data_IF_625188623671
#
_entry.id   IF_625188623671
#
_cell.length_a   1.000
_cell.length_b   1.000
_cell.length_c   1.000
_cell.angle_alpha   90.00
_cell.angle_beta   90.00
_cell.angle_gamma   90.00
#
_symmetry.space_group_name_H-M   'P 1'
#
loop_
_entity.id
_entity.type
_entity.pdbx_description
1 polymer ?
#
# COMPACT_ATOMS: atom_id res chain seq x y z
N UNK A 1 -13.60 21.92 5.87
CA UNK A 1 -12.30 21.98 5.04
C UNK A 1 -12.89 23.09 4.37
N UNK A 2 -12.63 24.68 3.97
CA UNK A 2 -12.66 25.63 3.26
C UNK A 2 -11.86 25.65 2.57
N UNK A 3 -10.98 26.09 2.91
CA UNK A 3 -9.46 25.53 1.47
C UNK A 3 -8.28 25.27 2.15
N UNK A 4 -7.45 24.48 1.34
CA UNK A 4 -6.22 24.00 1.38
C UNK A 4 -5.32 24.46 0.37
N UNK A 5 -4.13 25.17 1.19
CA UNK A 5 -3.34 25.43 0.25
C UNK A 5 -1.55 25.04 0.50
N UNK A 6 -1.60 23.92 -0.07
CA UNK A 6 -0.07 23.15 -0.18
C UNK A 6 1.00 23.84 -1.20
N UNK A 7 2.38 24.22 -0.20
CA UNK A 7 3.56 24.51 -1.47
C UNK A 7 4.13 22.89 -0.91
N UNK A 8 4.37 22.17 -2.60
CA UNK A 8 4.88 21.19 -2.71
C UNK A 8 6.13 21.54 -3.71
N UNK A 9 7.17 20.61 -3.71
CA UNK A 9 8.02 20.58 -4.94
C UNK A 9 8.08 19.30 -4.84
N UNK A 10 7.54 18.53 -6.27
CA UNK A 10 7.13 17.10 -6.66
C UNK A 10 8.59 16.47 -7.81
N UNK A 11 9.64 17.23 -7.62
CA UNK A 11 11.14 16.90 -8.45
C UNK A 11 11.47 15.65 -7.74
N UNK A 12 12.31 14.92 -8.58
CA UNK A 12 13.39 13.78 -7.87
C UNK A 12 13.75 14.69 -7.26
N UNK A 13 14.62 13.84 -5.84
CA UNK A 13 15.47 14.16 -5.23
C UNK A 13 17.40 13.95 -5.66
N UNK A 14 17.54 14.71 -5.15
CA UNK A 14 19.11 15.14 -5.89
C UNK A 14 19.76 14.00 -6.01
N UNK A 15 20.91 14.06 -6.79
CA UNK A 15 21.54 12.46 -6.94
C UNK A 15 22.43 12.67 -5.42
N UNK A 16 22.57 13.50 -4.99
CA UNK A 16 23.82 13.24 -3.60
C UNK A 16 22.73 12.67 -2.87
N UNK A 17 21.20 13.32 -2.12
CA UNK A 17 20.16 12.66 -1.64
C UNK A 17 19.88 11.66 -1.88
N UNK A 18 19.65 11.17 -3.28
CA UNK A 18 19.11 9.85 -3.24
C UNK A 18 20.14 8.80 -3.35
N UNK A 19 21.87 8.86 -3.47
CA UNK A 19 22.68 8.23 -2.60
C UNK A 19 22.97 7.90 -1.36
N UNK A 20 23.10 9.24 -0.57
CA UNK A 20 22.62 9.24 0.91
C UNK A 20 22.01 8.26 1.50
N UNK A 21 20.41 8.41 0.93
CA UNK A 21 19.33 7.13 1.16
C UNK A 21 19.33 5.66 0.86
N UNK A 22 19.80 5.49 -0.31
CA UNK A 22 20.51 4.17 -0.69
C UNK A 22 21.67 3.74 0.12
N UNK A 23 22.03 4.64 0.88
CA UNK A 23 23.36 3.61 1.58
C UNK A 23 22.79 3.85 2.73
N UNK A 24 22.36 4.92 3.58
CA UNK A 24 21.12 4.47 4.68
C UNK A 24 20.13 3.10 4.65
N UNK A 25 19.45 2.64 3.35
CA UNK A 25 18.56 2.00 3.73
C UNK A 25 19.91 0.49 3.36
N UNK A 26 20.69 0.27 2.58
CA UNK A 26 21.67 -0.87 2.66
C UNK A 26 22.22 -0.98 3.87
N UNK A 27 22.19 -0.32 5.02
CA UNK A 27 22.66 -0.22 6.07
C UNK A 27 22.01 -0.35 7.45
N UNK A 28 21.03 0.00 6.96
CA UNK A 28 19.40 -0.24 8.41
C UNK A 28 18.42 -1.49 8.02
N UNK A 29 18.10 -1.86 6.74
CA UNK A 29 16.98 -2.53 6.46
C UNK A 29 17.28 -4.12 6.83
N UNK A 30 18.62 -4.83 7.29
CA UNK A 30 19.41 -6.01 7.40
C UNK A 30 18.34 -6.22 9.11
N UNK A 31 18.06 -5.27 9.67
CA UNK A 31 17.91 -5.28 11.29
C UNK A 31 16.78 -4.93 10.90
N UNK A 32 15.65 -4.25 10.42
CA UNK A 32 14.44 -4.24 10.35
C UNK A 32 13.39 -5.86 10.33
N UNK A 33 12.37 -5.54 10.50
CA UNK A 33 11.32 -6.73 9.91
C UNK A 33 10.72 -6.41 8.80
N UNK A 34 10.68 -5.61 8.21
CA UNK A 34 10.24 -5.59 7.02
C UNK A 34 10.57 -4.19 6.53
N UNK A 35 9.95 -3.45 5.72
CA UNK A 35 10.05 -1.74 4.91
C UNK A 35 8.39 -1.98 4.13
N UNK A 36 7.75 -0.70 4.96
CA UNK A 36 6.78 -0.02 4.08
C UNK A 36 7.28 1.45 3.25
N UNK A 37 6.81 0.91 2.13
CA UNK A 37 6.73 2.01 0.72
C UNK A 37 5.60 3.10 1.02
N UNK A 38 5.48 3.80 1.28
CA UNK A 38 4.18 4.67 1.03
C UNK A 38 4.27 5.85 0.07
N UNK A 39 4.13 5.75 -1.17
CA UNK A 39 4.25 6.36 -2.40
C UNK A 39 3.29 7.71 -2.59
N UNK A 40 4.14 8.73 -2.34
CA UNK A 40 3.32 9.71 -2.73
C UNK A 40 3.63 10.61 -3.87
N UNK A 41 4.56 10.21 -4.67
CA UNK A 41 4.67 10.54 -6.15
C UNK A 41 5.72 12.21 -5.64
N UNK A 42 5.66 12.29 -4.42
CA UNK A 42 6.89 13.51 -4.36
C UNK A 42 8.69 13.48 -4.24
N UNK A 43 8.62 12.61 -5.41
CA UNK A 43 10.24 12.55 -5.44
C UNK A 43 10.84 12.03 -4.87
N UNK A 44 11.06 11.32 -3.92
CA UNK A 44 11.47 10.59 -2.59
C UNK A 44 11.99 8.97 -3.55
N UNK A 45 11.20 8.39 -3.33
CA UNK A 45 11.04 7.46 -4.08
C UNK A 45 11.23 7.13 -5.58
N UNK A 46 12.23 7.52 -6.20
CA UNK A 46 13.17 6.93 -7.66
C UNK A 46 13.01 6.09 -7.77
N UNK A 47 13.12 5.76 -9.04
CA UNK A 47 12.81 4.49 -9.59
C UNK A 47 14.48 3.42 -9.17
N UNK A 48 15.51 4.14 -8.88
CA UNK A 48 16.53 3.82 -8.40
C UNK A 48 16.68 3.61 -6.65
N UNK A 49 15.93 4.24 -5.79
CA UNK A 49 15.69 3.70 -4.36
C UNK A 49 14.73 3.23 -4.52
N UNK A 50 13.49 2.72 -5.19
CA UNK A 50 12.64 1.65 -4.97
C UNK A 50 13.82 0.14 -5.43
N UNK A 51 14.07 0.32 -6.43
CA UNK A 51 15.52 -1.01 -7.00
C UNK A 51 16.55 -1.20 -5.83
N UNK A 52 16.82 -0.32 -5.12
CA UNK A 52 17.72 -0.68 -4.17
C UNK A 52 16.89 -1.02 -2.99
N UNK A 53 16.00 -0.55 -2.18
CA UNK A 53 14.69 -0.90 -1.30
C UNK A 53 14.31 -2.49 -1.75
N UNK A 54 14.05 -3.06 -2.98
CA UNK A 54 13.61 -4.53 -3.42
C UNK A 54 14.91 -5.36 -3.25
N UNK A 55 16.05 -4.72 -4.07
CA UNK A 55 17.27 -5.58 -3.97
C UNK A 55 17.58 -6.13 -2.67
N UNK A 56 17.79 -4.92 -1.94
CA UNK A 56 18.14 -5.02 -0.25
C UNK A 56 17.36 -5.52 0.19
N UNK A 57 16.03 -6.00 0.28
CA UNK A 57 14.94 -6.66 1.14
C UNK A 57 15.58 -7.80 0.47
N UNK A 58 15.56 -8.56 -0.73
CA UNK A 58 15.20 -9.92 -1.14
C UNK A 58 16.59 -10.03 -0.37
N UNK A 59 17.74 -9.68 -0.74
CA UNK A 59 18.68 -10.25 -0.13
C UNK A 59 19.09 -10.59 1.47
N UNK A 60 18.05 -9.25 2.58
CA UNK A 60 18.14 -9.95 3.85
C UNK A 60 16.75 -10.91 3.71
N UNK A 61 15.71 -11.39 3.04
CA UNK A 61 14.46 -11.98 3.10
C UNK A 61 13.83 -10.98 3.88
N UNK A 62 13.35 -10.01 3.75
CA UNK A 62 12.34 -9.13 4.43
C UNK A 62 11.35 -8.54 3.42
N UNK A 63 10.58 -8.28 3.86
CA UNK A 63 9.18 -8.33 3.31
C UNK A 63 9.07 -6.57 3.01
N UNK A 64 8.17 -6.58 1.94
CA UNK A 64 8.39 -5.29 1.71
C UNK A 64 6.69 -4.89 0.91
N UNK A 65 5.98 -4.00 1.68
CA UNK A 65 4.75 -3.72 1.32
C UNK A 65 4.57 -2.39 0.79
N UNK A 66 3.91 -2.01 0.32
CA UNK A 66 3.65 -0.85 -1.10
C UNK A 66 2.49 -0.13 -1.10
N UNK A 67 2.54 1.00 -0.73
CA UNK A 67 1.19 1.84 -1.01
C UNK A 67 1.35 2.89 -2.30
N UNK A 68 0.93 2.31 -3.32
CA UNK A 68 1.51 2.73 -4.52
C UNK A 68 0.61 3.71 -4.98
N UNK A 69 0.76 5.55 -5.30
CA UNK A 69 0.28 6.53 -6.40
C UNK A 69 1.01 6.75 -7.69
N UNK A 70 1.75 5.69 -7.90
CA UNK A 70 2.41 5.69 -9.69
C UNK A 70 1.13 4.71 -10.23
N UNK A 71 0.91 5.44 -11.52
CA UNK A 71 0.03 4.70 -12.52
C UNK A 71 0.98 3.38 -12.70
N UNK A 72 2.39 3.47 -12.87
CA UNK A 72 3.02 2.05 -13.53
C UNK A 72 3.78 1.40 -12.40
N UNK A 73 3.03 0.22 -11.87
CA UNK A 73 3.10 -0.77 -11.23
C UNK A 73 4.59 -1.64 -11.40
N UNK A 74 4.77 -1.53 -12.62
CA UNK A 74 5.79 -2.27 -12.84
C UNK A 74 7.08 -2.03 -12.01
N UNK A 75 7.22 -0.57 -11.63
CA UNK A 75 8.26 -0.46 -9.88
C UNK A 75 8.39 -1.15 -9.06
N UNK A 76 7.24 -1.61 -8.74
CA UNK A 76 7.31 -2.22 -7.19
C UNK A 76 7.27 -3.90 -7.68
N UNK A 77 7.90 -4.15 -9.00
CA UNK A 77 8.09 -5.55 -8.77
C UNK A 77 8.93 -6.37 -7.65
N UNK A 78 8.21 -7.38 -7.73
CA UNK A 78 9.30 -8.33 -6.70
C UNK A 78 8.70 -7.55 -4.87
N UNK A 79 7.83 -6.96 -5.08
CA UNK A 79 7.02 -6.48 -3.78
C UNK A 79 6.27 -7.55 -3.22
N UNK A 80 6.18 -7.69 -1.86
CA UNK A 80 5.45 -8.89 -1.16
C UNK A 80 3.83 -8.56 -0.76
N UNK A 81 3.91 -7.22 -1.05
CA UNK A 81 2.48 -6.98 -1.33
C UNK A 81 2.06 -5.46 -1.76
N UNK A 82 0.73 -4.82 -2.36
CA UNK A 82 0.57 -4.05 -2.36
C UNK A 82 -0.76 -3.63 -1.82
N UNK A 83 -0.88 -2.46 -1.85
CA UNK A 83 -2.15 -1.70 -1.11
C UNK A 83 -2.77 -1.07 -1.99
N UNK A 84 -3.15 -1.16 -3.78
CA UNK A 84 -3.93 0.11 -3.72
C UNK A 84 -5.13 0.62 -3.72
N UNK A 85 -5.75 2.16 -3.88
CA UNK A 85 -7.23 2.25 -4.06
C UNK A 85 -8.29 1.45 -5.05
N UNK A 86 -8.98 1.31 -5.53
CA UNK A 86 -9.61 0.89 -6.21
C UNK A 86 -9.25 2.17 -7.69
N UNK A 87 -9.41 3.40 -7.51
CA UNK A 87 -8.61 4.32 -8.88
C UNK A 87 -7.70 4.66 -9.00
N UNK A 88 -6.44 3.68 -8.80
CA UNK A 88 -4.97 3.44 -8.74
C UNK A 88 -4.88 2.34 -9.43
N UNK A 89 -5.45 1.09 -9.12
CA UNK A 89 -6.05 0.41 -10.13
C UNK A 89 -6.78 0.45 -11.44
N UNK A 90 -7.83 0.98 -11.15
CA UNK A 90 -8.23 2.02 -12.72
C UNK A 90 -7.28 2.44 -14.02
N UNK A 91 -6.39 3.25 -13.13
CA UNK A 91 -5.09 3.95 -14.02
C UNK A 91 -4.12 3.39 -14.28
N UNK A 92 -3.55 1.51 -13.66
CA UNK A 92 -2.83 0.99 -13.82
C UNK A 92 -2.97 -0.44 -14.70
N UNK A 93 -4.36 -0.66 -14.53
CA UNK A 93 -5.12 -1.57 -15.30
C UNK A 93 -5.25 -1.44 -16.57
N UNK A 94 -5.21 -2.04 -17.98
CA UNK A 94 -5.73 -1.31 -19.16
C UNK A 94 -7.19 -2.31 -19.42
N UNK A 95 -7.78 -2.44 -17.78
CA UNK A 95 -9.21 -2.97 -17.56
C UNK A 95 -9.71 -1.63 -17.22
N UNK A 96 -11.06 -1.89 -17.84
CA UNK A 96 -12.00 -1.24 -17.30
C UNK A 96 -12.93 -1.41 -16.46
N UNK A 97 -13.08 -1.14 -15.28
CA UNK A 97 -13.64 -1.84 -14.02
C UNK A 97 -15.52 -1.29 -13.70
N UNK A 98 -15.57 -2.39 -13.90
CA UNK A 98 -17.51 -2.16 -13.79
C UNK A 98 -18.09 -2.88 -13.01
N UNK A 99 -17.51 -4.08 -12.74
CA UNK A 99 -17.89 -5.59 -11.84
C UNK A 99 -17.27 -6.03 -11.26
N UNK A 100 -17.13 -6.39 -10.00
CA UNK A 100 -16.38 -7.27 -9.83
C UNK A 100 -15.53 -8.49 -10.57
N UNK A 101 -16.01 -9.03 -11.68
CA UNK A 101 -15.65 -9.59 -12.58
C UNK A 101 -14.12 -9.01 -13.08
N UNK A 102 -14.64 -7.81 -13.57
CA UNK A 102 -13.60 -6.95 -14.07
C UNK A 102 -12.63 -6.72 -12.82
N UNK A 103 -12.65 -6.19 -11.89
CA UNK A 103 -12.17 -6.15 -10.73
C UNK A 103 -11.20 -7.58 -10.61
N UNK A 104 -11.64 -8.29 -10.62
CA UNK A 104 -10.69 -9.59 -10.55
C UNK A 104 -9.85 -9.93 -11.41
N UNK A 105 -9.81 -9.79 -13.08
CA UNK A 105 -8.89 -9.62 -13.83
C UNK A 105 -8.27 -8.60 -13.66
N UNK A 106 -8.39 -7.34 -13.39
CA UNK A 106 -7.64 -6.36 -13.12
C UNK A 106 -6.63 -6.51 -11.73
N UNK A 107 -6.70 -6.98 -10.94
CA UNK A 107 -5.98 -7.97 -10.05
C UNK A 107 -5.31 -8.69 -10.03
N UNK A 108 -5.63 -9.79 -10.87
CA UNK A 108 -5.02 -10.65 -11.79
C UNK A 108 -3.64 -10.40 -12.61
N UNK A 109 -3.92 -9.33 -13.19
CA UNK A 109 -3.26 -8.37 -14.23
C UNK A 109 -2.10 -8.08 -13.57
N UNK A 110 -2.36 -7.06 -12.37
CA UNK A 110 -1.44 -6.56 -11.29
C UNK A 110 -0.24 -7.34 -10.80
N UNK A 111 -1.21 -8.75 -10.17
CA UNK A 111 -0.10 -9.40 -9.50
C UNK A 111 0.78 -10.11 -10.52
N UNK A 112 0.49 -10.47 -12.10
CA UNK A 112 1.42 -10.53 -12.55
C UNK A 112 2.39 -9.62 -13.53
N UNK A 113 2.10 -8.69 -13.10
CA UNK A 113 2.94 -7.33 -13.37
C UNK A 113 4.15 -7.39 -12.70
N UNK A 114 3.77 -6.88 -11.34
CA UNK A 114 4.56 -7.03 -10.27
C UNK A 114 4.83 -8.09 -9.47
N UNK A 115 4.26 -9.26 -10.02
CA UNK A 115 4.61 -10.52 -9.20
C UNK A 115 4.94 -10.74 -7.73
N UNK A 116 3.93 -9.21 -7.34
CA UNK A 116 3.64 -9.86 -5.56
C UNK A 116 3.19 -11.12 -5.19
N UNK A 117 3.33 -11.24 -4.20
CA UNK A 117 1.89 -12.29 -3.69
C UNK A 117 0.60 -11.75 -3.23
N UNK A 118 0.43 -10.65 -2.95
CA UNK A 118 -0.62 -10.38 -2.73
C UNK A 118 -1.44 -8.80 -2.89
N UNK A 119 -2.03 -8.53 -3.56
CA UNK A 119 -3.18 -6.96 -3.60
C UNK A 119 -3.90 -7.23 -2.86
N UNK A 120 -4.16 -6.19 -1.90
CA UNK A 120 -4.87 -5.65 -1.37
C UNK A 120 -5.52 -4.46 -1.86
N UNK A 121 -7.16 -4.57 -2.92
CA UNK A 121 -7.20 -3.00 -3.37
C UNK A 121 -8.56 -2.33 -1.99
N UNK A 122 -8.10 -1.62 -1.39
CA UNK A 122 -9.22 -0.54 -0.86
C UNK A 122 -9.99 -0.20 -1.92
N UNK A 123 -11.64 -0.37 -1.49
CA UNK A 123 -12.56 0.41 -2.18
C UNK A 123 -13.80 1.70 -1.17
N UNK A 124 -12.92 2.23 -0.74
CA UNK A 124 -13.70 3.33 0.60
C UNK A 124 -15.22 2.27 1.45
N UNK A 125 -16.07 3.04 0.70
CA UNK A 125 -17.03 2.61 1.64
C UNK A 125 -17.60 1.16 1.59
N UNK A 126 -17.24 0.54 0.34
CA UNK A 126 -17.32 -1.20 0.00
C UNK A 126 -16.51 -1.83 0.87
N UNK A 127 -15.32 -1.37 1.10
CA UNK A 127 -14.59 -2.09 2.30
C UNK A 127 -13.27 -2.53 1.27
N UNK A 128 -12.65 -3.77 1.44
CA UNK A 128 -11.72 -3.92 0.56
C UNK A 128 -11.82 -5.45 -0.14
N UNK A 129 -10.61 -5.95 -0.78
CA UNK A 129 -10.70 -7.46 -1.51
C UNK A 129 -9.12 -7.53 -1.28
N UNK A 130 -8.66 -8.39 -0.73
CA UNK A 130 -7.70 -9.28 -0.63
C UNK A 130 -7.28 -10.32 -2.06
N UNK A 131 -6.67 -9.67 -3.03
CA UNK A 131 -6.30 -11.13 -4.05
C UNK A 131 -5.04 -11.79 -3.82
N UNK A 132 -4.63 -12.84 -4.06
CA UNK A 132 -3.31 -13.57 -3.63
C UNK A 132 -3.64 -15.04 -5.08
N UNK A 133 -2.22 -14.88 -5.58
CA UNK A 133 -1.65 -15.99 -6.58
C UNK A 133 -2.70 -17.15 -6.03
N UNK A 134 -3.62 -17.89 -7.26
CA UNK A 134 -4.19 -18.90 -6.80
C UNK A 134 -5.03 -19.50 -5.80
N UNK A 135 -5.63 -18.41 -5.60
CA UNK A 135 -5.78 -18.44 -4.61
C UNK A 135 -7.64 -17.75 -4.80
N UNK A 136 -8.74 -17.58 -4.08
CA UNK A 136 -9.60 -17.24 -4.30
C UNK A 136 -9.91 -15.65 -3.11
N UNK A 137 -10.18 -14.50 -4.46
CA UNK A 137 -10.41 -13.11 -3.47
C UNK A 137 -11.49 -13.16 -2.55
N UNK A 138 -10.64 -12.61 -1.79
CA UNK A 138 -11.81 -12.14 -0.27
C UNK A 138 -11.96 -10.91 -0.41
N UNK A 139 -13.53 -10.43 -0.07
CA UNK A 139 -13.89 -9.26 -0.01
C UNK A 139 -14.13 -9.05 1.47
N UNK A 140 -13.65 -8.17 2.17
CA UNK A 140 -14.07 -8.17 3.36
C UNK A 140 -14.89 -6.61 3.35
N UNK A 141 -16.45 -6.64 4.42
CA UNK A 141 -17.03 -5.37 3.90
C UNK A 141 -16.66 -4.05 4.97
N UNK A 142 -16.70 -2.52 4.84
CA UNK A 142 -16.41 -1.92 5.92
C UNK A 142 -17.18 -1.73 7.05
N UNK A 143 -16.29 -2.00 8.59
CA UNK A 143 -17.10 -2.20 9.21
C UNK A 143 -17.92 -0.97 9.88
N UNK A 144 -17.44 0.26 9.23
CA UNK A 144 -17.91 1.74 9.92
C UNK A 144 -19.39 1.70 9.74
N UNK A 145 -19.82 1.90 11.22
CA UNK A 145 -21.38 2.21 11.28
C UNK A 145 -21.74 3.96 10.63
N UNK A 146 -20.61 4.74 11.04
CA UNK A 146 -20.81 6.03 10.67
C UNK A 146 -19.47 6.60 9.98
N UNK A 147 -19.42 7.40 8.90
CA UNK A 147 -17.70 7.92 8.31
C UNK A 147 -18.19 9.17 8.63
N UNK A 148 -17.40 9.87 9.56
CA UNK A 148 -16.80 11.39 9.54
C UNK A 148 -15.94 11.76 8.95
N UNK A 149 -14.88 10.87 8.97
CA UNK A 149 -13.54 11.87 8.31
C UNK A 149 -12.80 10.52 7.71
N UNK A 150 -12.56 10.61 6.11
CA UNK A 150 -11.71 9.28 5.79
C UNK A 150 -10.35 9.69 5.74
N UNK A 151 -9.73 10.43 5.98
CA UNK A 151 -8.49 11.41 6.15
C UNK A 151 -7.39 10.13 7.15
N UNK A 152 -6.36 10.15 6.28
CA UNK A 152 -5.38 8.34 7.31
C UNK A 152 -5.84 7.60 7.00
N UNK A 153 -7.03 6.90 6.25
CA UNK A 153 -7.83 5.94 6.55
C UNK A 153 -6.34 4.65 5.71
N UNK A 154 -6.55 5.60 4.67
CA UNK A 154 -5.08 4.23 3.69
C UNK A 154 -4.03 4.31 4.34
N UNK A 155 -3.81 5.46 5.12
CA UNK A 155 -1.95 5.41 6.02
C UNK A 155 -2.22 4.28 6.95
N UNK A 156 -3.26 3.94 7.95
CA UNK A 156 -4.09 3.31 8.71
C UNK A 156 -4.02 1.68 8.31
N UNK A 157 -4.47 2.05 6.80
CA UNK A 157 -4.48 0.53 6.17
C UNK A 157 -3.57 -0.26 5.79
N UNK A 158 -2.41 0.73 5.26
CA UNK A 158 -0.71 0.00 5.10
C UNK A 158 -0.09 0.25 6.55
N UNK A 159 -0.44 0.50 7.19
CA UNK A 159 0.56 0.18 8.87
C UNK A 159 -0.12 -0.58 9.30
N UNK A 160 -0.74 -1.14 9.65
CA UNK A 160 -1.92 -2.23 9.80
C UNK A 160 -1.50 -3.51 9.43
N UNK A 161 -1.81 -3.50 8.06
CA UNK A 161 -1.19 -4.75 7.46
C UNK A 161 0.15 -4.59 7.30
N UNK A 162 0.37 -4.02 7.20
CA UNK A 162 2.05 -4.59 6.98
C UNK A 162 2.88 -5.12 8.50
N UNK A 163 2.24 -4.38 9.61
CA UNK A 163 2.90 -4.72 10.63
C UNK A 163 2.34 -6.37 11.19
N UNK A 164 1.31 -6.56 10.77
CA UNK A 164 0.56 -7.78 10.83
C UNK A 164 1.23 -8.73 10.32
N UNK A 165 1.58 -8.62 8.68
CA UNK A 165 2.53 -9.27 8.09
C UNK A 165 3.90 -9.42 8.24
N UNK A 166 4.15 -8.67 8.90
CA UNK A 166 5.52 -8.45 9.31
C UNK A 166 5.49 -9.38 10.82
N UNK A 167 4.73 -9.50 11.28
CA UNK A 167 4.61 -10.26 12.56
C UNK A 167 3.94 -11.90 12.24
N UNK A 168 4.08 -12.26 10.67
CA UNK A 168 3.31 -13.32 10.34
C UNK A 168 2.51 -13.83 10.42
N UNK A 169 1.30 -13.32 10.32
CA UNK A 169 -0.05 -13.31 9.96
C UNK A 169 -0.07 -13.79 8.69
N UNK A 170 -1.50 -14.25 7.92
CA UNK A 170 -1.51 -14.22 6.45
C UNK A 170 -2.25 -13.55 6.25
N UNK A 171 -2.37 -12.94 4.86
CA UNK A 171 -2.59 -11.77 4.56
C UNK A 171 -4.41 -11.71 4.24
N UNK A 172 -4.66 -12.51 4.66
CA UNK A 172 -6.02 -12.31 4.88
C UNK A 172 -7.03 -11.86 6.10
N UNK A 173 -6.13 -12.46 7.19
CA UNK A 173 -5.95 -12.15 8.52
C UNK A 173 -5.46 -10.61 8.73
N UNK A 174 -4.17 -10.49 8.55
CA UNK A 174 -3.74 -8.95 8.06
C UNK A 174 -5.12 -7.53 7.45
N UNK A 175 -5.61 -8.27 6.30
CA UNK A 175 -6.36 -7.36 5.66
C UNK A 175 -7.54 -7.17 6.25
N UNK A 176 -8.16 -7.85 7.03
CA UNK A 176 -9.32 -8.14 8.28
C UNK A 176 -9.09 -7.35 9.88
N UNK A 177 -7.44 -7.41 9.61
CA UNK A 177 -7.23 -6.39 10.82
C UNK A 177 -6.98 -4.87 10.54
N UNK A 178 -6.51 -4.66 9.10
CA UNK A 178 -6.51 -3.76 9.30
C UNK A 178 -7.95 -2.86 8.57
N UNK A 179 -8.99 -3.12 7.77
CA UNK A 179 -10.34 -2.99 7.59
C UNK A 179 -11.17 -2.61 8.82
N UNK A 180 -10.48 -3.29 9.85
CA UNK A 180 -11.02 -2.78 11.63
C UNK A 180 -10.32 -1.80 12.19
N UNK A 181 -9.59 -1.66 11.92
CA UNK A 181 -8.44 -0.04 12.32
C UNK A 181 -8.99 0.86 11.65
N UNK A 182 -8.87 0.77 9.92
CA UNK A 182 -9.92 2.13 9.65
C UNK A 182 -11.14 1.73 9.52
N UNK A 183 -11.93 1.22 9.68
CA UNK A 183 -13.24 1.88 10.50
C UNK A 183 -13.68 2.45 11.69
N UNK A 184 -12.31 1.88 12.63
CA UNK A 184 -12.12 3.37 14.11
C UNK A 184 -12.01 4.40 13.32
N UNK A 185 -11.25 4.68 12.66
CA UNK A 185 -10.32 5.64 12.25
C UNK A 185 -11.40 7.14 11.57
N UNK A 186 -12.23 5.90 10.51
CA UNK A 186 -13.46 7.15 9.50
C UNK A 186 -14.77 7.38 10.66
N UNK A 187 -14.46 6.72 11.56
CA UNK A 187 -15.62 6.95 12.42
C UNK A 187 -15.35 7.88 13.54
N UNK A 188 -14.02 8.84 13.19
CA UNK A 188 -13.60 9.65 14.08
C UNK A 188 -13.74 10.86 13.21
N UNK A 189 -13.56 12.36 14.01
CA UNK A 189 -14.18 14.12 13.35
C UNK A 189 -11.94 14.17 13.42
N UNK A 190 -11.74 14.18 12.18
CA UNK A 190 -10.20 14.37 11.42
C UNK A 190 -9.25 13.24 12.04
N UNK A 191 -7.82 13.83 11.92
CA UNK A 191 -6.89 12.70 11.87
C UNK A 191 -6.82 11.66 13.62
N UNK A 192 -7.68 10.55 13.29
CA UNK A 192 -7.33 9.99 14.09
C UNK A 192 -6.30 8.54 14.64
N UNK A 193 -5.78 8.11 15.42
CA UNK A 193 -5.09 6.98 15.50
C UNK A 193 -5.98 5.37 16.24
N UNK A 194 -5.19 4.80 15.91
CA UNK A 194 -6.14 3.80 16.87
C UNK A 194 -5.00 3.11 18.10
N UNK A 195 -6.03 2.98 19.30
CA UNK A 195 -4.99 2.79 20.06
C UNK A 195 -5.70 1.11 20.88
N UNK A 196 -4.85 0.46 21.47
CA UNK A 196 -5.03 -1.08 21.76
C UNK A 196 -6.11 -0.57 23.43
N UNK A 197 -7.00 -0.21 23.52
CA UNK A 197 -7.81 0.21 24.69
C UNK A 197 -8.90 -0.74 24.73
#
# INVERSE_FOLDING_TARGET
QVLRIDKEDNRPITEETEKKLIQYINQTLPGMDGVVCSDYQKGILTEKVIHAIMHRAKKSKKQVIVDPKSSDFSLYKDATAITPHLKEVERSAPIKITDKESLDRAAEYLLNLTRAKAILITQGKDGMTIFQNKEKPVSIPTEAKEVFDVTGAGDTVISVFSMAVFMGFDFKEAAWLSNMAASIVVGKVGTAVVTLN
#
